data_IF_259572147608
#
_entry.id   IF_259572147608
#
_cell.length_a   1.000
_cell.length_b   1.000
_cell.length_c   1.000
_cell.angle_alpha   90.00
_cell.angle_beta   90.00
_cell.angle_gamma   90.00
#
_symmetry.space_group_name_H-M   'P 1'
#
loop_
_entity.id
_entity.type
_entity.pdbx_description
1 polymer ?
#
# COMPACT_ATOMS: atom_id res chain seq x y z
N UNK A 1 6.36 29.19 12.62
CA UNK A 1 5.91 27.48 12.30
C UNK A 1 5.93 27.37 11.00
N UNK A 2 7.07 26.49 10.08
CA UNK A 2 7.23 26.67 8.95
C UNK A 2 6.19 25.89 8.03
N UNK A 3 5.74 26.36 7.34
CA UNK A 3 4.46 25.99 6.37
C UNK A 3 5.16 24.49 6.10
N UNK A 4 4.18 23.56 5.92
CA UNK A 4 4.35 22.15 5.39
C UNK A 4 4.82 22.37 4.09
N UNK A 5 6.12 21.50 3.71
CA UNK A 5 6.48 21.41 2.16
C UNK A 5 5.67 20.75 1.58
N UNK A 6 4.75 22.31 0.35
CA UNK A 6 4.21 21.61 -0.71
C UNK A 6 4.00 20.43 -1.27
N UNK A 7 4.78 19.87 -1.27
CA UNK A 7 4.64 18.23 -1.86
C UNK A 7 4.58 17.52 -1.25
N UNK A 8 4.40 17.24 0.46
CA UNK A 8 3.52 16.27 1.20
C UNK A 8 2.35 16.33 0.87
N UNK A 9 2.10 17.94 1.17
CA UNK A 9 0.54 17.82 1.11
C UNK A 9 -0.01 17.42 -0.48
N UNK A 10 0.28 17.90 -1.28
CA UNK A 10 0.51 17.04 -2.35
C UNK A 10 0.22 16.07 -2.95
N UNK A 11 1.18 15.59 -2.12
CA UNK A 11 1.32 14.09 -2.29
C UNK A 11 -0.09 13.02 -1.59
N UNK A 12 -0.35 13.91 -0.44
CA UNK A 12 -1.53 13.30 0.46
C UNK A 12 -2.55 13.97 -0.20
N UNK A 13 -2.78 14.71 -1.25
CA UNK A 13 -4.17 14.89 -1.52
C UNK A 13 -4.23 14.11 -2.39
N UNK A 14 -3.27 12.73 -3.37
CA UNK A 14 -3.43 12.34 -4.88
C UNK A 14 -3.64 11.04 -4.25
N UNK A 15 -2.85 10.35 -3.09
CA UNK A 15 -4.01 9.44 -2.16
C UNK A 15 -5.32 9.65 -1.77
N UNK A 16 -5.71 10.53 -1.57
CA UNK A 16 -7.42 11.07 -1.16
C UNK A 16 -8.22 11.11 -2.21
N UNK A 17 -7.54 11.47 -3.06
CA UNK A 17 -8.62 11.12 -4.55
C UNK A 17 -8.86 9.49 -4.39
N UNK A 18 -7.92 8.54 -3.97
CA UNK A 18 -8.53 7.29 -4.61
C UNK A 18 -9.00 6.74 -3.18
N UNK A 19 -9.20 5.27 -3.20
CA UNK A 19 -10.08 4.49 -2.24
C UNK A 19 -9.47 3.34 -2.15
N UNK A 20 -8.49 3.40 -2.72
CA UNK A 20 -7.18 2.71 -2.76
C UNK A 20 -5.75 2.50 -3.02
N UNK A 21 -4.72 2.50 -2.34
CA UNK A 21 -3.55 3.04 -2.30
C UNK A 21 -2.79 1.40 -2.49
N UNK A 22 -2.14 1.34 -3.23
CA UNK A 22 -1.08 0.38 -3.77
C UNK A 22 0.90 0.39 -3.49
N UNK A 23 1.01 -0.40 -2.22
CA UNK A 23 2.25 0.16 -1.99
C UNK A 23 2.68 -1.77 -1.76
N UNK A 24 4.18 -1.30 -3.14
CA UNK A 24 5.13 -2.40 -3.24
C UNK A 24 5.85 -1.97 -1.87
N UNK A 25 5.74 -3.73 -1.09
CA UNK A 25 6.98 -3.59 -0.11
C UNK A 25 8.29 -4.59 -0.14
N UNK A 26 9.14 -4.26 -0.33
CA UNK A 26 10.14 -5.04 -0.52
C UNK A 26 11.10 -5.15 0.79
N UNK A 27 10.84 -6.58 1.42
CA UNK A 27 11.79 -7.26 2.39
C UNK A 27 13.38 -7.52 2.10
N UNK A 28 13.96 -6.35 1.83
CA UNK A 28 15.78 -6.41 2.10
C UNK A 28 16.09 -8.02 0.54
N UNK A 29 15.33 -7.46 -0.51
CA UNK A 29 15.92 -8.48 -1.28
C UNK A 29 15.29 -10.22 -1.11
N UNK A 30 14.33 -10.55 -0.44
CA UNK A 30 14.38 -11.81 0.07
C UNK A 30 13.22 -11.79 -0.24
N UNK A 31 11.98 -11.02 -0.48
CA UNK A 31 10.60 -11.40 -1.15
C UNK A 31 9.95 -9.99 -1.30
N UNK A 32 9.34 -9.92 -2.36
CA UNK A 32 8.39 -8.31 -2.70
C UNK A 32 6.88 -9.29 -2.45
N UNK A 33 5.98 -8.15 -2.21
CA UNK A 33 4.54 -8.29 -1.97
C UNK A 33 3.76 -7.28 -2.08
N UNK A 34 2.89 -6.93 -2.13
CA UNK A 34 1.90 -5.97 -2.34
C UNK A 34 0.72 -5.82 -1.47
N UNK A 35 0.89 -4.50 -0.65
CA UNK A 35 -0.21 -4.22 0.05
C UNK A 35 -0.97 -3.30 -0.62
N UNK A 36 -2.10 -3.29 -0.22
CA UNK A 36 -3.63 -2.35 -0.42
C UNK A 36 -3.97 -1.69 0.72
N UNK A 37 -3.96 -0.74 1.10
CA UNK A 37 -4.84 0.37 2.17
C UNK A 37 -6.15 0.68 1.48
N UNK A 38 -7.18 0.23 1.83
CA UNK A 38 -8.43 0.36 1.60
C UNK A 38 -9.25 1.35 2.74
N UNK A 39 -9.77 1.98 2.12
CA UNK A 39 -9.94 3.11 2.95
C UNK A 39 -11.64 3.14 3.11
N UNK A 40 -12.82 2.03 2.06
CA UNK A 40 -13.91 1.91 2.14
C UNK A 40 -14.38 1.03 2.85
N UNK A 41 -13.33 -0.28 2.97
CA UNK A 41 -13.34 -1.25 3.54
C UNK A 41 -12.66 -0.85 4.88
N UNK A 42 -11.59 -0.10 5.55
CA UNK A 42 -11.14 0.44 6.49
C UNK A 42 -10.19 -1.25 7.10
N UNK A 43 -9.50 -1.61 5.91
CA UNK A 43 -8.87 -2.62 5.60
C UNK A 43 -7.46 -2.77 5.29
N UNK A 44 -6.49 -3.57 5.57
CA UNK A 44 -5.04 -3.17 4.84
C UNK A 44 -5.07 -4.97 4.27
N UNK A 45 -5.22 -5.04 2.93
CA UNK A 45 -5.21 -6.09 2.34
C UNK A 45 -3.92 -6.49 1.88
N UNK A 46 -3.27 -7.69 2.06
CA UNK A 46 -2.16 -8.12 1.65
C UNK A 46 -2.36 -9.29 0.49
N UNK A 47 -1.57 -8.93 -0.37
CA UNK A 47 -1.30 -9.80 -1.39
C UNK A 47 0.01 -9.82 -1.70
N UNK A 48 0.17 -11.13 -0.96
CA UNK A 48 1.62 -12.25 -0.34
C UNK A 48 1.47 -13.55 -1.12
N UNK A 49 2.12 -13.43 -2.01
CA UNK A 49 2.51 -15.14 -2.75
C UNK A 49 2.68 -16.44 -1.76
N UNK A 50 3.75 -16.17 -0.87
CA UNK A 50 3.65 -16.98 0.70
C UNK A 50 2.56 -17.14 1.14
N UNK A 51 1.70 -16.65 1.00
CA UNK A 51 0.69 -16.52 2.28
C UNK A 51 1.11 -16.11 3.64
N UNK A 52 0.00 -16.43 4.20
CA UNK A 52 0.17 -15.78 5.78
C UNK A 52 1.05 -16.16 6.67
N UNK A 53 1.75 -16.83 6.63
CA UNK A 53 2.71 -17.49 7.22
C UNK A 53 3.88 -16.83 7.61
N UNK A 54 3.93 -15.55 7.10
CA UNK A 54 5.33 -14.28 7.41
C UNK A 54 5.09 -13.63 8.38
N UNK A 55 6.07 -12.91 8.86
CA UNK A 55 5.96 -11.84 9.45
C UNK A 55 5.72 -10.88 9.02
N UNK A 56 4.92 -9.92 9.31
CA UNK A 56 4.17 -8.57 9.15
C UNK A 56 4.69 -7.51 9.72
N UNK A 57 6.22 -7.49 10.48
CA UNK A 57 7.15 -6.27 11.01
C UNK A 57 7.13 -4.39 9.53
N UNK A 58 7.82 -5.93 8.45
CA UNK A 58 8.28 -4.64 7.24
C UNK A 58 6.76 -3.76 7.32
N UNK A 59 5.70 -4.48 6.73
CA UNK A 59 4.46 -3.75 6.81
C UNK A 59 4.15 -3.20 7.54
N UNK A 60 4.20 -3.04 8.91
CA UNK A 60 4.01 -2.36 9.80
C UNK A 60 4.88 -0.98 9.85
N UNK A 61 5.48 -1.21 9.89
CA UNK A 61 6.93 0.07 9.40
C UNK A 61 6.57 0.85 8.04
N UNK A 62 6.20 -0.15 7.03
CA UNK A 62 6.01 0.66 6.01
C UNK A 62 5.12 1.70 6.28
N UNK A 63 3.65 1.15 6.88
CA UNK A 63 2.34 1.91 6.83
C UNK A 63 2.58 3.53 7.97
N UNK A 64 3.57 2.98 8.80
CA UNK A 64 3.85 4.18 9.51
C UNK A 64 4.13 5.61 9.06
N UNK A 65 4.42 5.16 7.76
CA UNK A 65 4.77 6.59 6.65
C UNK A 65 3.65 7.08 5.92
N UNK A 66 2.90 6.49 4.87
CA UNK A 66 1.83 7.23 4.87
C UNK A 66 0.78 7.62 6.37
N UNK A 67 0.31 6.90 7.14
CA UNK A 67 -0.42 7.37 8.22
C UNK A 67 -0.24 8.65 8.90
N UNK A 68 1.67 8.71 8.98
CA UNK A 68 1.54 9.85 9.32
C UNK A 68 1.54 11.12 8.51
N UNK A 69 1.67 10.69 7.04
CA UNK A 69 1.46 11.54 6.31
C UNK A 69 -0.04 12.44 6.01
N UNK A 70 -0.69 11.32 6.27
CA UNK A 70 -2.39 11.49 6.84
C UNK A 70 -2.76 12.51 7.51
N UNK A 71 -2.35 11.89 9.05
CA UNK A 71 -2.68 12.97 9.85
C UNK A 71 -1.66 14.03 9.88
N UNK A 72 -0.23 14.33 9.39
CA UNK A 72 -0.23 15.38 9.28
C UNK A 72 -0.60 16.16 8.02
N UNK A 73 -1.40 15.85 6.95
CA UNK A 73 -2.10 16.41 5.96
C UNK A 73 -3.13 17.17 6.38
N UNK A 74 -4.14 16.25 7.16
CA UNK A 74 -5.29 16.19 7.84
C UNK A 74 -5.04 17.93 8.89
N UNK A 75 -4.02 17.94 9.35
CA UNK A 75 -3.99 19.07 10.03
C UNK A 75 -3.68 20.43 9.34
N UNK A 76 -3.36 20.45 7.89
CA UNK A 76 -2.73 21.22 7.50
C UNK A 76 -3.70 21.71 6.10
N UNK A 77 -4.87 20.85 5.82
CA UNK A 77 -5.49 21.23 4.99
C UNK A 77 -7.17 20.34 4.88
N UNK A 78 -8.12 20.80 4.53
CA UNK A 78 -9.42 20.29 4.24
C UNK A 78 -9.02 19.05 3.75
N UNK A 79 -9.62 17.85 4.21
CA UNK A 79 -9.55 16.46 3.49
C UNK A 79 -11.08 16.34 2.48
N UNK A 80 -11.46 16.91 1.57
CA UNK A 80 -12.63 16.56 0.86
C UNK A 80 -12.81 15.10 0.20
N UNK A 81 -12.63 14.31 1.45
CA UNK A 81 -13.03 13.01 1.13
C UNK A 81 -13.60 12.38 2.10
N UNK A 82 -14.78 11.92 1.87
CA UNK A 82 -16.02 10.85 3.00
C UNK A 82 -15.39 9.49 3.02
N UNK A 83 -14.40 8.98 1.99
CA UNK A 83 -13.79 7.37 2.34
C UNK A 83 -12.82 7.82 3.09
N UNK A 84 -11.71 8.79 3.56
CA UNK A 84 -10.62 8.70 4.45
C UNK A 84 -11.74 8.71 5.97
N UNK A 85 -12.42 8.55 6.67
CA UNK A 85 -12.91 8.74 7.94
C UNK A 85 -11.85 8.44 9.53
N UNK A 86 -10.92 7.60 8.47
CA UNK A 86 -10.03 7.21 9.74
C UNK A 86 -8.45 7.28 9.25
N UNK A 87 -7.75 8.05 9.80
CA UNK A 87 -6.42 7.94 9.28
C UNK A 87 -4.98 7.14 9.94
N UNK A 88 -5.72 5.99 10.93
CA UNK A 88 -4.88 5.58 11.66
C UNK A 88 -4.73 3.81 11.44
N UNK A 89 -4.31 4.15 9.72
CA UNK A 89 -4.31 2.78 9.12
C UNK A 89 -3.18 1.16 8.97
N UNK A 90 -2.39 2.02 10.45
CA UNK A 90 -1.73 1.00 11.05
C UNK A 90 -2.30 0.00 12.17
N UNK A 91 -3.29 0.58 12.57
CA UNK A 91 -4.69 -0.43 13.34
C UNK A 91 -5.32 -1.11 12.47
N UNK A 92 -5.62 -0.33 11.18
CA UNK A 92 -7.33 -1.25 10.81
C UNK A 92 -6.63 -2.98 10.40
N UNK A 93 -7.75 -3.70 10.39
CA UNK A 93 -7.90 -5.07 10.33
C UNK A 93 -7.02 -5.29 9.24
N UNK A 94 -6.16 -6.49 8.96
CA UNK A 94 -5.53 -6.88 8.32
C UNK A 94 -5.84 -8.25 7.21
N UNK A 95 -5.79 -8.32 6.09
CA UNK A 95 -6.76 -9.03 5.15
C UNK A 95 -5.49 -9.81 4.28
N UNK A 96 -5.44 -11.15 5.03
CA UNK A 96 -4.64 -12.00 3.89
C UNK A 96 -5.44 -12.23 2.67
N UNK A 97 -5.31 -11.27 1.30
CA UNK A 97 -5.85 -11.93 0.27
C UNK A 97 -5.85 -13.21 -0.09
N UNK A 98 -4.67 -13.23 0.26
CA UNK A 98 -4.20 -14.98 -0.57
C UNK A 98 -3.63 -15.66 0.98
N UNK A 99 -4.62 -16.74 0.51
CA UNK A 99 -4.49 -17.72 2.09
C UNK A 99 -4.55 -18.79 1.87
N UNK A 100 -3.20 -19.14 1.20
CA UNK A 100 -2.45 -20.67 0.98
C UNK A 100 -1.40 -20.29 -0.18
N UNK A 101 0.24 -20.26 0.27
CA UNK A 101 0.79 -20.20 -0.85
C UNK A 101 0.73 -20.89 -2.07
N UNK A 102 1.17 -19.75 -3.14
CA UNK A 102 0.85 -20.21 -4.32
C UNK A 102 2.36 -20.69 -4.77
N UNK A 103 3.32 -20.60 -4.33
CA UNK A 103 4.82 -21.02 -4.18
C UNK A 103 4.92 -22.45 -4.12
N UNK A 104 4.53 -23.30 -5.05
CA UNK A 104 4.85 -24.43 -5.66
C UNK A 104 6.58 -25.08 -5.67
N UNK A 105 6.98 -24.49 -6.18
CA UNK A 105 8.60 -24.82 -6.58
C UNK A 105 9.48 -23.45 -7.16
N UNK A 106 10.42 -23.16 -6.53
CA UNK A 106 11.31 -22.63 -6.94
C UNK A 106 11.61 -20.53 -7.26
N UNK A 107 13.41 -20.12 -7.07
CA UNK A 107 12.98 -18.93 -6.44
C UNK A 107 12.21 -17.83 -7.93
N UNK A 108 11.82 -18.52 -8.61
CA UNK A 108 12.12 -17.64 -10.10
C UNK A 108 10.64 -17.19 -10.54
N UNK A 109 9.95 -17.42 -9.22
CA UNK A 109 8.37 -16.72 -9.35
C UNK A 109 7.81 -15.44 -8.83
N UNK A 110 8.93 -14.57 -8.84
CA UNK A 110 8.75 -13.51 -7.88
C UNK A 110 8.19 -12.23 -8.87
N UNK A 111 8.98 -12.61 -10.55
CA UNK A 111 8.29 -12.08 -11.83
C UNK A 111 7.45 -12.09 -12.23
N UNK A 112 6.91 -13.93 -11.95
CA UNK A 112 5.84 -13.98 -12.36
C UNK A 112 4.89 -13.72 -11.49
N UNK A 113 4.56 -13.66 -10.05
CA UNK A 113 3.43 -13.61 -9.17
C UNK A 113 3.31 -11.95 -9.51
N UNK A 114 4.43 -10.83 -9.31
CA UNK A 114 4.12 -9.47 -9.28
C UNK A 114 3.12 -9.54 -11.11
N UNK A 115 3.73 -9.79 -11.50
CA UNK A 115 3.37 -9.73 -12.99
C UNK A 115 1.80 -9.80 -13.39
N UNK A 116 1.90 -10.80 -12.83
CA UNK A 116 0.34 -11.95 -12.81
C UNK A 116 -0.83 -11.11 -12.09
N UNK A 117 0.38 -10.32 -10.98
CA UNK A 117 -0.44 -9.32 -9.25
C UNK A 117 -1.16 -8.54 -9.83
N UNK A 118 -0.04 -7.58 -11.20
CA UNK A 118 -0.64 -6.21 -11.59
C UNK A 118 -1.17 -6.74 -13.06
N UNK A 119 -1.04 -7.37 -13.21
CA UNK A 119 -2.17 -8.27 -14.75
C UNK A 119 -3.42 -8.29 -14.39
N UNK A 120 -3.57 -8.65 -13.09
CA UNK A 120 -5.52 -8.83 -12.65
C UNK A 120 -5.70 -7.69 -12.41
N UNK A 121 -4.85 -6.61 -11.80
CA UNK A 121 -5.40 -5.20 -11.11
C UNK A 121 -5.74 -4.14 -12.30
N UNK A 122 -5.65 -4.86 -13.52
CA UNK A 122 -5.66 -3.59 -14.92
C UNK A 122 -4.63 -2.76 -15.27
N UNK A 123 -3.56 -2.83 -15.93
CA UNK A 123 -2.31 -2.06 -16.22
C UNK A 123 -2.97 -0.71 -16.77
N UNK A 124 -3.66 -0.05 -16.73
CA UNK A 124 -3.91 1.69 -16.35
C UNK A 124 -3.41 2.36 -15.50
N UNK A 125 -2.87 2.19 -14.42
CA UNK A 125 -2.29 2.86 -13.72
C UNK A 125 -0.68 2.97 -13.42
N UNK A 126 0.28 2.41 -14.13
CA UNK A 126 1.60 2.58 -13.97
C UNK A 126 2.39 3.06 -15.28
N UNK A 127 1.52 3.44 -15.89
CA UNK A 127 2.02 3.88 -17.68
C UNK A 127 2.31 5.15 -17.41
N UNK A 128 2.42 5.90 -16.56
CA UNK A 128 2.50 7.41 -16.14
C UNK A 128 3.93 8.05 -15.60
N UNK A 129 4.23 6.82 -14.53
CA UNK A 129 5.75 7.30 -14.17
C UNK A 129 6.65 6.42 -14.43
N UNK A 130 7.15 6.67 -15.41
CA UNK A 130 8.74 5.95 -15.59
C UNK A 130 9.45 6.08 -14.62
N UNK A 131 9.95 5.12 -13.94
CA UNK A 131 11.28 4.69 -13.42
C UNK A 131 12.08 4.07 -14.33
N UNK A 132 13.41 4.77 -14.24
CA UNK A 132 15.32 4.34 -13.95
C UNK A 132 15.42 4.91 -12.83
#
# INVERSE_FOLDING_TARGET
MDAAPVWVLNRAKEYFKNDMIFIPINMDDVHCYLCVINARKLCVQVLDSLGPSMNRKDLTDTLEGPENLFKYASEHMELKSNKWTDLSVTTWKREEYIKSSLETDGPWLLDFQFNALMARLDATFFSTQGWF
#
